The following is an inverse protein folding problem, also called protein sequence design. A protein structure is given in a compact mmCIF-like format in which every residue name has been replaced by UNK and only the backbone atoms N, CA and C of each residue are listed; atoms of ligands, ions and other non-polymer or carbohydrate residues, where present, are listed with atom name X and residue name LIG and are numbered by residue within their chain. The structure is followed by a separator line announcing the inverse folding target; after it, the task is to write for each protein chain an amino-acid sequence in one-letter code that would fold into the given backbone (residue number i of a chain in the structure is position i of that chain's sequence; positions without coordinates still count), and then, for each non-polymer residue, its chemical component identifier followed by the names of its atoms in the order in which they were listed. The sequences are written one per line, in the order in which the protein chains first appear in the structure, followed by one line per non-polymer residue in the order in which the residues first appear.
data_IF_854236364888
#
_entry.id   IF_854236364888
#
_cell.length_a   1.000
_cell.length_b   1.000
_cell.length_c   1.000
_cell.angle_alpha   90.00
_cell.angle_beta   90.00
_cell.angle_gamma   90.00
#
_symmetry.space_group_name_H-M   'P 1'
#
loop_
_entity.id
_entity.type
_entity.pdbx_description
1 polymer ?
#
# COMPACT_ATOMS: atom_id res chain seq x y z
N UNK A 1 -17.72 12.50 -12.82
CA UNK A 1 -17.71 13.41 -11.67
C UNK A 1 -16.33 13.53 -11.88
N UNK A 2 -15.28 14.55 -11.71
CA UNK A 2 -14.33 14.56 -10.51
C UNK A 2 -14.09 14.27 -8.99
N UNK A 3 -13.09 13.64 -8.64
CA UNK A 3 -13.19 13.36 -7.67
C UNK A 3 -11.84 14.40 -7.01
N UNK A 4 -12.39 14.99 -5.80
CA UNK A 4 -11.41 15.99 -5.24
C UNK A 4 -10.24 15.41 -4.36
N UNK A 5 -9.49 15.52 -3.97
CA UNK A 5 -8.55 15.03 -2.83
C UNK A 5 -9.01 14.74 -1.81
N UNK A 6 -10.05 15.73 -1.17
CA UNK A 6 -10.28 15.01 0.29
C UNK A 6 -11.22 14.06 -0.16
N UNK A 7 -11.62 13.70 -1.31
CA UNK A 7 -12.83 12.93 -1.27
C UNK A 7 -11.78 11.38 -0.61
N UNK A 8 -10.74 10.86 -0.77
CA UNK A 8 -10.01 10.02 -0.26
C UNK A 8 -9.86 9.69 0.80
N UNK A 9 -10.49 8.57 1.62
CA UNK A 9 -10.27 8.54 3.26
C UNK A 9 -9.79 7.32 3.53
N UNK A 10 -9.35 7.42 4.21
CA UNK A 10 -7.98 6.02 5.04
C UNK A 10 -9.43 5.38 6.33
N UNK A 11 -9.70 3.84 6.16
CA UNK A 11 -10.48 3.93 7.52
C UNK A 11 -9.07 2.65 7.78
N UNK A 12 -8.88 3.09 9.36
CA UNK A 12 -7.80 2.01 9.75
C UNK A 12 -8.58 0.42 10.14
N UNK A 13 -7.56 -0.38 9.66
CA UNK A 13 -7.99 -1.65 9.78
C UNK A 13 -8.03 -2.19 11.43
N UNK A 14 -8.95 -2.81 11.61
CA UNK A 14 -8.70 -3.66 13.04
C UNK A 14 -9.42 -4.98 13.45
N UNK A 15 -10.09 -5.36 12.24
CA UNK A 15 -9.92 -6.64 11.91
C UNK A 15 -11.06 -6.92 12.17
N UNK A 16 -12.20 -6.00 11.75
CA UNK A 16 -13.60 -6.74 11.53
C UNK A 16 -13.57 -7.54 10.49
N UNK A 17 -14.73 -8.29 10.27
CA UNK A 17 -15.41 -9.50 9.53
C UNK A 17 -15.15 -9.15 8.14
N UNK A 18 -15.82 -7.61 8.44
CA UNK A 18 -16.33 -6.77 6.80
C UNK A 18 -14.45 -6.11 5.84
N UNK A 19 -14.21 -5.87 6.72
CA UNK A 19 -13.09 -5.45 6.62
C UNK A 19 -11.73 -6.95 6.17
N UNK A 20 -11.77 -7.83 6.76
CA UNK A 20 -11.15 -8.89 6.20
C UNK A 20 -11.59 -9.58 4.88
N UNK A 21 -12.58 -9.21 4.80
CA UNK A 21 -13.48 -9.93 3.18
C UNK A 21 -12.85 -8.46 2.18
N UNK A 22 -13.33 -7.40 2.68
CA UNK A 22 -12.26 -6.26 1.22
C UNK A 22 -10.95 -6.27 1.19
N UNK A 23 -10.27 -6.94 2.37
CA UNK A 23 -8.94 -7.26 2.07
C UNK A 23 -8.35 -8.16 1.22
N UNK A 24 -9.06 -9.20 1.31
CA UNK A 24 -9.25 -10.58 0.56
C UNK A 24 -9.37 -9.94 -0.67
N UNK A 25 -10.59 -9.58 -1.21
CA UNK A 25 -11.00 -9.09 -1.93
C UNK A 25 -9.99 -8.47 -2.83
N UNK A 26 -9.75 -7.46 -2.58
CA UNK A 26 -8.29 -6.78 -2.64
C UNK A 26 -7.27 -7.19 -3.02
N UNK A 27 -6.74 -8.50 -2.87
CA UNK A 27 -5.68 -9.02 -2.35
C UNK A 27 -5.67 -9.98 -4.13
N UNK A 28 -6.84 -10.54 -4.18
CA UNK A 28 -7.48 -11.16 -5.55
C UNK A 28 -7.11 -10.38 -6.75
N UNK A 29 -7.72 -9.27 -6.49
CA UNK A 29 -7.99 -8.27 -7.51
C UNK A 29 -6.39 -8.11 -8.16
N UNK A 30 -5.48 -7.80 -7.28
CA UNK A 30 -4.51 -7.52 -7.82
C UNK A 30 -3.58 -7.49 -9.08
N UNK A 31 -2.97 -7.12 -9.89
CA UNK A 31 -2.70 -6.87 -10.88
C UNK A 31 -1.26 -7.29 -10.59
N UNK A 32 -0.25 -6.29 -10.47
CA UNK A 32 1.25 -6.04 -9.72
C UNK A 32 1.39 -7.10 -8.45
N UNK A 33 2.00 -7.81 -8.52
CA UNK A 33 2.59 -8.14 -7.18
C UNK A 33 3.95 -8.50 -6.83
N UNK A 34 4.70 -8.10 -5.61
CA UNK A 34 5.98 -7.80 -5.52
C UNK A 34 6.69 -8.79 -5.16
N UNK A 35 5.77 -9.62 -3.81
CA UNK A 35 6.30 -10.47 -3.10
C UNK A 35 5.80 -12.34 -3.58
N UNK A 36 4.52 -12.09 -3.72
CA UNK A 36 3.61 -13.62 -4.53
C UNK A 36 3.16 -13.74 -5.26
N UNK A 37 3.40 -14.63 -6.13
CA UNK A 37 2.36 -15.07 -6.77
C UNK A 37 1.16 -16.05 -6.69
N UNK A 38 1.35 -16.52 -5.76
CA UNK A 38 0.33 -17.71 -5.27
C UNK A 38 -0.57 -16.79 -4.00
N UNK A 39 -1.71 -17.03 -3.91
CA UNK A 39 -2.62 -16.14 -2.91
C UNK A 39 -3.17 -17.16 -1.58
N UNK A 40 -2.96 -16.71 -0.47
CA UNK A 40 -3.23 -17.21 0.54
C UNK A 40 -4.35 -17.62 0.55
N UNK A 41 -4.71 -18.85 1.17
CA UNK A 41 -6.08 -19.29 1.79
C UNK A 41 -7.01 -18.33 2.39
N UNK A 42 -8.35 -18.45 2.75
CA UNK A 42 -8.97 -17.22 3.81
C UNK A 42 -8.99 -17.53 4.88
N UNK A 43 -8.58 -18.90 5.43
CA UNK A 43 -8.21 -19.23 6.53
C UNK A 43 -6.77 -18.25 7.19
N UNK A 44 -5.93 -18.36 6.26
CA UNK A 44 -4.43 -17.69 6.44
C UNK A 44 -4.48 -16.06 6.08
N UNK A 45 -5.66 -16.06 5.44
CA UNK A 45 -5.64 -14.32 4.88
C UNK A 45 -6.23 -13.89 6.73
N UNK A 46 -7.19 -14.53 7.30
CA UNK A 46 -8.00 -14.12 8.43
C UNK A 46 -6.62 -14.23 9.05
N UNK A 47 -6.02 -15.05 9.69
CA UNK A 47 -4.73 -15.13 10.41
C UNK A 47 -3.80 -13.66 10.29
N UNK A 48 -3.32 -13.58 9.03
CA UNK A 48 -2.56 -12.22 8.63
C UNK A 48 -3.35 -10.89 9.17
N UNK A 49 -4.42 -10.78 8.89
CA UNK A 49 -5.17 -9.08 9.42
C UNK A 49 -5.29 -9.45 10.48
N UNK A 50 -5.46 -10.08 11.42
CA UNK A 50 -5.46 -10.28 12.81
C UNK A 50 -4.32 -10.06 13.31
N UNK A 51 -2.98 -10.59 13.27
CA UNK A 51 -1.91 -10.45 13.70
C UNK A 51 -1.04 -10.21 12.75
N UNK A 52 -1.10 -8.76 11.73
CA UNK A 52 -0.39 -8.21 10.53
C UNK A 52 1.21 -7.63 11.78
N UNK A 53 2.11 -7.44 10.57
CA UNK A 53 3.42 -7.16 10.99
C UNK A 53 3.19 -5.26 10.71
N UNK A 54 2.30 -4.75 10.18
CA UNK A 54 2.19 -3.27 10.19
C UNK A 54 2.41 -2.29 11.35
N UNK A 55 2.98 -1.37 10.77
CA UNK A 55 3.01 -0.27 11.98
C UNK A 55 1.21 0.52 11.95
N UNK A 56 0.91 0.65 11.04
CA UNK A 56 -1.05 0.64 10.73
C UNK A 56 -1.23 0.07 9.28
N UNK A 57 -1.96 -0.18 9.20
CA UNK A 57 -2.93 -0.35 8.06
C UNK A 57 -4.22 0.13 7.94
N UNK A 58 -4.32 0.54 6.61
CA UNK A 58 -5.69 1.09 6.11
C UNK A 58 -6.65 0.25 4.81
N UNK A 59 -7.72 0.50 4.97
CA UNK A 59 -8.59 0.20 3.43
C UNK A 59 -8.40 1.94 3.18
N UNK A 60 -8.40 2.11 1.89
CA UNK A 60 -8.60 3.29 1.21
C UNK A 60 -9.78 3.37 0.39
N UNK A 61 -10.83 4.55 0.84
CA UNK A 61 -12.11 4.73 0.39
C UNK A 61 -12.31 6.23 -0.39
N UNK A 62 -12.99 5.89 -1.44
CA UNK A 62 -13.60 6.65 -2.12
C UNK A 62 -14.74 6.79 -2.51
N UNK A 63 -15.89 8.25 -2.18
CA UNK A 63 -17.07 7.85 -2.60
C UNK A 63 -18.05 6.97 -1.89
N UNK A 64 -16.98 6.91 -0.54
CA UNK A 64 -17.72 5.45 -0.02
C UNK A 64 -17.65 4.31 -0.13
N UNK A 65 -17.04 3.66 -1.73
CA UNK A 65 -16.43 2.74 -1.91
C UNK A 65 -14.74 2.12 -1.53
N UNK A 66 -14.80 1.00 -1.47
CA UNK A 66 -13.32 0.18 -0.69
C UNK A 66 -12.79 0.38 -2.39
N UNK A 67 -11.38 1.54 -2.53
CA UNK A 67 -10.64 1.15 -4.21
C UNK A 67 -9.32 0.03 -3.52
N UNK A 68 -9.00 0.13 -2.64
CA UNK A 68 -7.54 -0.49 -2.21
C UNK A 68 -7.33 -0.60 -0.87
N UNK A 69 -5.96 -0.98 -0.65
CA UNK A 69 -5.62 -0.21 0.76
C UNK A 69 -3.96 0.08 0.75
N UNK A 70 -3.13 0.20 2.06
CA UNK A 70 -2.60 1.02 2.16
C UNK A 70 -1.44 0.74 3.46
N UNK A 71 -0.56 0.09 3.56
CA UNK A 71 0.06 0.67 4.92
C UNK A 71 1.42 1.17 5.36
N UNK A 72 1.91 1.30 6.51
CA UNK A 72 3.04 1.74 7.00
C UNK A 72 3.94 0.79 7.69
N UNK A 73 5.08 0.16 7.23
CA UNK A 73 6.05 -0.66 8.22
C UNK A 73 7.00 0.24 9.04
N UNK A 74 7.75 -0.37 10.26
CA UNK A 74 8.16 0.05 10.98
C UNK A 74 9.64 0.53 10.47
N UNK A 75 10.00 -0.06 9.50
CA UNK A 75 11.00 -0.02 8.65
C UNK A 75 11.03 1.64 7.58
N UNK A 76 9.62 2.59 7.67
CA UNK A 76 9.27 3.31 7.32
C UNK A 76 9.63 2.92 5.46
N UNK A 77 8.76 1.93 5.28
CA UNK A 77 8.30 1.45 3.74
C UNK A 77 6.56 1.44 3.87
N UNK A 78 6.09 2.11 2.62
CA UNK A 78 5.05 2.19 2.24
C UNK A 78 4.36 1.27 1.25
N UNK A 79 3.31 0.81 1.63
CA UNK A 79 2.63 -0.55 0.62
C UNK A 79 1.41 0.61 0.36
N UNK A 80 0.58 0.87 -1.15
CA UNK A 80 -0.29 1.20 -1.68
C UNK A 80 -0.61 0.26 -2.75
N UNK A 81 -1.95 -0.19 -2.87
CA UNK A 81 -2.28 -1.43 -3.63
C UNK A 81 -3.92 -0.41 -3.71
N UNK A 82 -3.97 -0.01 -4.99
CA UNK A 82 -5.19 0.68 -5.85
C UNK A 82 -5.56 -0.53 -7.04
N UNK A 83 -7.29 -1.00 -6.53
CA UNK A 83 -7.94 -1.91 -7.56
C UNK A 83 -8.33 -1.01 -8.46
N UNK A 84 -8.45 0.22 -8.58
CA UNK A 84 -9.64 1.08 -8.98
C UNK A 84 -8.65 2.16 -8.90
N UNK A 85 -8.90 3.02 -9.53
CA UNK A 85 -8.94 4.87 -9.70
C UNK A 85 -7.25 5.21 -9.06
N UNK A 86 -6.43 4.63 -9.87
CA UNK A 86 -5.19 5.06 -10.12
C UNK A 86 -4.84 5.88 -9.79
N UNK A 87 -5.67 6.78 -10.46
CA UNK A 87 -5.38 8.57 -10.45
C UNK A 87 -5.45 9.19 -9.00
N UNK A 88 -6.05 8.51 -8.11
CA UNK A 88 -6.08 9.28 -6.73
C UNK A 88 -4.80 8.83 -5.77
N UNK A 89 -3.77 8.01 -6.66
CA UNK A 89 -2.72 7.82 -6.07
C UNK A 89 -2.16 8.44 -5.13
N UNK A 90 -1.96 9.64 -6.02
CA UNK A 90 -1.37 10.85 -4.99
C UNK A 90 -2.10 11.27 -4.10
N UNK A 91 -3.17 11.55 -4.25
CA UNK A 91 -4.11 11.84 -2.96
C UNK A 91 -4.05 10.75 -1.47
N UNK A 92 -3.84 9.53 -1.84
CA UNK A 92 -3.48 8.81 -1.33
C UNK A 92 -2.04 8.58 -0.58
N UNK A 93 -0.96 9.38 -1.24
CA UNK A 93 0.15 9.61 -0.51
C UNK A 93 -0.06 10.81 0.58
N UNK A 94 -0.63 10.89 -0.22
CA UNK A 94 -0.25 13.18 0.61
C UNK A 94 -1.55 12.77 1.86
N UNK A 95 -2.34 12.12 1.86
CA UNK A 95 -3.39 11.83 3.15
C UNK A 95 -2.43 10.96 4.09
N UNK A 96 -1.57 10.06 3.66
CA UNK A 96 -0.31 9.33 4.47
C UNK A 96 0.87 10.28 5.27
N UNK A 97 1.20 11.32 4.52
CA UNK A 97 2.12 12.04 4.82
C UNK A 97 1.48 13.11 5.87
N UNK A 98 0.42 13.82 5.89
CA UNK A 98 -0.65 14.28 6.68
C UNK A 98 -0.96 13.95 7.74
N UNK A 99 -0.87 12.48 8.20
CA UNK A 99 -1.09 11.87 9.03
C UNK A 99 -0.25 11.21 9.91
N UNK A 100 1.19 11.14 8.90
CA UNK A 100 2.18 10.15 10.16
C UNK A 100 3.40 10.68 9.37
N UNK A 101 4.20 10.66 10.43
CA UNK A 101 5.82 11.09 10.25
C UNK A 101 6.20 10.00 9.93
N UNK A 102 7.59 9.81 9.22
CA UNK A 102 8.46 8.45 8.85
C UNK A 102 8.99 8.39 10.39
N UNK A 103 9.61 7.11 10.63
CA UNK A 103 10.43 7.07 12.37
C UNK A 103 11.88 7.56 11.84
N UNK A 104 12.31 7.43 13.29
CA UNK A 104 13.85 8.19 13.19
C UNK A 104 14.78 7.20 12.72
N UNK A 105 15.38 7.68 12.11
CA UNK A 105 16.71 6.42 11.39
C UNK A 105 17.48 5.88 12.41
N UNK A 106 17.31 4.37 12.25
CA UNK A 106 18.44 3.72 12.73
C UNK A 106 19.32 3.17 11.89
N UNK A 107 20.44 3.45 12.02
CA UNK A 107 21.75 2.85 11.16
C UNK A 107 21.70 1.54 10.91
N UNK A 108 21.38 0.67 9.32
CA UNK A 108 21.55 -0.04 8.98
C UNK A 108 20.32 -1.13 9.05
N UNK A 109 19.32 0.18 9.66
CA UNK A 109 17.83 -0.62 9.76
C UNK A 109 16.46 0.14 8.97
N UNK A 110 16.92 1.41 9.18
CA UNK A 110 15.95 2.07 8.82
C UNK A 110 16.32 3.35 7.98
N UNK A 111 15.87 4.14 6.80
CA UNK A 111 15.89 5.36 6.87
C UNK A 111 15.45 6.13 7.69
N UNK A 112 15.51 7.90 7.16
CA UNK A 112 14.85 9.03 8.00
C UNK A 112 13.34 9.16 7.09
N UNK A 113 13.24 8.69 5.92
CA UNK A 113 11.95 9.12 5.04
C UNK A 113 10.97 7.85 5.11
N UNK A 114 9.81 8.18 4.71
CA UNK A 114 9.49 6.63 3.75
C UNK A 114 9.82 6.59 2.72
N UNK A 115 9.36 5.46 1.94
CA UNK A 115 9.75 4.75 0.47
C UNK A 115 8.92 3.90 0.30
N UNK A 116 8.37 3.60 -0.67
CA UNK A 116 7.17 2.59 -1.79
C UNK A 116 8.75 1.89 -2.86
N UNK A 117 7.99 0.46 -2.73
CA UNK A 117 8.97 -0.61 -3.27
C UNK A 117 7.63 -0.60 -4.31
N UNK A 118 7.36 -0.83 -5.85
CA UNK A 118 6.63 -1.29 -6.56
C UNK A 118 7.17 -2.06 -7.90
N UNK A 119 6.07 -2.88 -8.40
CA UNK A 119 6.40 -4.11 -9.25
C UNK A 119 7.30 -3.57 -10.38
N UNK A 120 8.28 -4.19 -11.21
CA UNK A 120 8.65 -3.40 -12.80
C UNK A 120 7.94 -2.67 -13.45
N UNK A 121 6.83 -3.95 -13.78
CA UNK A 121 5.83 -3.82 -14.75
C UNK A 121 4.41 -2.84 -14.04
N UNK A 122 4.83 -2.54 -13.00
CA UNK A 122 3.97 -1.21 -12.38
C UNK A 122 3.96 0.16 -12.58
N UNK A 123 3.77 0.11 -14.17
CA UNK A 123 4.09 1.87 -15.16
C UNK A 123 3.18 2.76 -14.63
N UNK A 124 1.89 2.30 -13.94
CA UNK A 124 0.74 2.99 -13.75
C UNK A 124 1.11 3.70 -12.60
N UNK A 125 1.31 2.95 -11.42
CA UNK A 125 1.80 3.97 -10.43
C UNK A 125 3.14 4.44 -10.72
N UNK A 126 4.43 3.67 -11.44
CA UNK A 126 5.43 4.15 -11.71
C UNK A 126 5.37 5.95 -12.31
N UNK A 127 4.17 6.23 -13.11
CA UNK A 127 3.71 7.35 -13.76
C UNK A 127 3.11 8.94 -12.33
N UNK A 128 2.26 7.54 -11.68
CA UNK A 128 2.16 9.05 -9.80
C UNK A 128 3.12 9.51 -9.61
N UNK A 129 3.79 8.51 -8.94
CA UNK A 129 5.09 8.26 -8.74
C UNK A 129 6.04 9.77 -8.97
N UNK A 130 6.39 9.44 -10.30
CA UNK A 130 6.60 10.66 -11.39
C UNK A 130 6.25 12.35 -11.06
N UNK A 131 5.07 12.45 -11.29
CA UNK A 131 4.03 13.09 -10.63
C UNK A 131 4.40 13.79 -9.57
N UNK A 132 4.72 13.10 -8.57
CA UNK A 132 4.93 13.40 -7.60
C UNK A 132 6.31 14.15 -7.04
N UNK A 133 7.23 14.05 -8.22
CA UNK A 133 8.22 14.07 -7.85
C UNK A 133 8.97 13.39 -7.13
N UNK A 134 9.01 11.87 -6.87
CA UNK A 134 9.12 11.13 -6.25
C UNK A 134 10.52 10.61 -6.80
N UNK A 135 11.64 10.38 -6.38
CA UNK A 135 13.05 10.10 -6.51
C UNK A 135 13.17 8.52 -6.43
N UNK A 136 13.78 7.30 -7.61
CA UNK A 136 13.56 6.37 -7.46
C UNK A 136 15.28 6.17 -6.90
N UNK A 137 15.59 5.36 -5.76
CA UNK A 137 16.83 5.39 -4.94
C UNK A 137 17.18 3.98 -4.82
N UNK A 138 16.46 2.62 -5.56
CA UNK A 138 16.55 1.55 -5.26
C UNK A 138 16.54 0.65 -6.35
N UNK A 139 17.23 -0.35 -6.95
CA UNK A 139 16.68 -1.41 -7.57
C UNK A 139 16.48 -3.07 -6.97
N UNK A 140 15.97 -3.82 -7.46
CA UNK A 140 15.97 -4.76 -6.34
C UNK A 140 15.77 -6.24 -7.96
N UNK A 141 16.98 -7.51 -7.78
CA UNK A 141 16.88 -8.36 -8.30
C UNK A 141 16.81 -9.64 -8.12
N UNK A 142 16.49 -10.70 -8.47
CA UNK A 142 16.53 -11.67 -7.85
C UNK A 142 17.53 -12.65 -8.96
N UNK A 143 18.45 -12.98 -7.37
CA UNK A 143 19.91 -13.83 -7.90
C UNK A 143 19.05 -15.45 -7.74
N UNK A 144 19.85 -16.33 -8.84
CA UNK A 144 19.50 -17.58 -9.40
C UNK A 144 18.04 -17.17 -9.89
N UNK A 145 17.44 -19.04 -9.68
CA UNK A 145 16.39 -19.04 -9.87
C UNK A 145 15.40 -18.96 -8.09
N UNK A 146 14.26 -18.11 -9.19
CA UNK A 146 13.01 -18.22 -7.92
C UNK A 146 12.49 -18.96 -7.84
#
# INVERSE_FOLDING_TARGET
MELENGAVTLEEVTGTDEQIRMLYDILIKRTHNISNTVYPSLDEHIEFVKNHPYRIWYLVKANAQCIGSAYLMENNCVGINLIMNVDLFPSVVNKILEKHKPLREIKSVRPSYFYINIAPDNKEVETQLVKLNAQKIQSTFILGSA
#
